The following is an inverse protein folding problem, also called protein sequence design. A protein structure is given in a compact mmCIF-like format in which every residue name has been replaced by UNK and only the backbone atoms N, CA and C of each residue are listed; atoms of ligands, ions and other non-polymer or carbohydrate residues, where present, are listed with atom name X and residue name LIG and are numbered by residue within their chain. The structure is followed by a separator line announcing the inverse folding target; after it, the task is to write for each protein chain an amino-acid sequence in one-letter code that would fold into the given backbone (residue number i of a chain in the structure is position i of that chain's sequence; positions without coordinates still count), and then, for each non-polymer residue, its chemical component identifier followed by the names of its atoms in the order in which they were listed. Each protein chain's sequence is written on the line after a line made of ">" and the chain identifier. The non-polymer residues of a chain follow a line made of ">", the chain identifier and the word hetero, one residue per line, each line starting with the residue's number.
data_IF_355051122466
#
_entry.id   IF_355051122466
#
_cell.length_a   1.000
_cell.length_b   1.000
_cell.length_c   1.000
_cell.angle_alpha   90.00
_cell.angle_beta   90.00
_cell.angle_gamma   90.00
#
_symmetry.space_group_name_H-M   'P 1'
#
loop_
_entity.id
_entity.type
_entity.pdbx_description
1 polymer ?
#
# COMPACT_ATOMS: atom_id res chain seq x y z
N UNK A 1 11.92 -13.08 -11.70
CA UNK A 1 11.61 -14.11 -10.65
C UNK A 1 10.68 -12.96 -9.45
N UNK A 2 10.45 -11.94 -9.64
CA UNK A 2 9.51 -10.66 -8.63
C UNK A 2 8.42 -10.60 -9.37
N UNK A 3 8.07 -10.71 -10.55
CA UNK A 3 6.20 -10.19 -11.01
C UNK A 3 5.58 -11.27 -10.93
N UNK A 4 5.62 -12.44 -10.53
CA UNK A 4 5.13 -13.32 -10.46
C UNK A 4 4.52 -13.44 -8.98
N UNK A 5 5.10 -12.74 -8.22
CA UNK A 5 4.20 -13.07 -7.14
C UNK A 5 3.46 -11.50 -6.90
N UNK A 6 3.57 -10.88 -7.47
CA UNK A 6 2.48 -9.42 -7.46
C UNK A 6 1.12 -10.17 -8.24
N UNK A 7 1.18 -11.21 -8.82
CA UNK A 7 0.36 -11.53 -9.93
C UNK A 7 -0.92 -12.36 -8.89
N UNK A 8 -0.68 -13.32 -8.23
CA UNK A 8 -1.14 -13.86 -6.85
C UNK A 8 -1.39 -13.00 -5.53
N UNK A 9 -1.11 -11.63 -5.64
CA UNK A 9 -1.72 -10.92 -4.62
C UNK A 9 -2.52 -10.17 -5.57
N UNK A 10 -3.39 -10.23 -6.46
CA UNK A 10 -4.19 -9.28 -7.18
C UNK A 10 -5.82 -9.45 -6.79
N UNK A 11 -5.84 -10.26 -6.11
CA UNK A 11 -7.77 -10.39 -5.16
C UNK A 11 -8.58 -10.05 -4.14
N UNK A 12 -7.19 -10.46 -3.21
CA UNK A 12 -8.11 -9.73 -1.49
C UNK A 12 -7.82 -8.57 -1.06
N UNK A 13 -8.06 -7.64 -1.07
CA UNK A 13 -7.96 -6.56 0.04
C UNK A 13 -6.16 -6.40 -0.09
N UNK A 14 -6.14 -5.12 1.27
CA UNK A 14 -5.15 -4.86 1.51
C UNK A 14 -3.94 -6.08 2.05
N UNK A 15 -3.36 -6.93 1.84
CA UNK A 15 -2.57 -8.26 2.58
C UNK A 15 -2.41 -7.14 4.02
N UNK A 16 -2.08 -8.23 5.01
CA UNK A 16 -1.59 -7.91 6.74
C UNK A 16 -0.07 -7.04 5.96
N UNK A 17 0.69 -7.77 5.19
CA UNK A 17 1.92 -6.23 5.15
C UNK A 17 1.48 -5.61 4.64
N UNK A 18 0.87 -5.10 3.64
CA UNK A 18 0.23 -3.52 3.74
C UNK A 18 -0.28 -2.60 4.86
N UNK A 19 -1.26 -3.84 5.59
CA UNK A 19 -1.62 -2.82 6.86
C UNK A 19 -0.49 -2.77 7.78
N UNK A 20 0.64 -3.05 7.22
CA UNK A 20 1.68 -2.85 8.76
C UNK A 20 2.48 -1.67 7.94
N UNK A 21 3.14 -1.86 6.61
CA UNK A 21 3.12 -0.36 6.30
C UNK A 21 2.71 0.61 6.22
N UNK A 22 1.33 0.68 6.18
CA UNK A 22 0.48 1.83 6.33
C UNK A 22 0.50 2.41 7.54
N UNK A 23 -0.22 1.35 8.17
CA UNK A 23 0.53 1.82 9.61
C UNK A 23 1.39 2.47 10.53
N UNK A 24 2.61 1.75 10.14
CA UNK A 24 3.99 2.13 10.06
C UNK A 24 4.38 3.92 9.49
N UNK A 25 3.78 3.70 8.20
CA UNK A 25 3.85 5.16 7.69
C UNK A 25 2.79 6.38 8.46
N UNK A 26 1.96 6.10 8.71
CA UNK A 26 1.18 6.72 9.42
C UNK A 26 1.80 7.15 10.86
N UNK A 27 2.05 5.63 11.63
CA UNK A 27 2.67 6.69 13.13
C UNK A 27 3.98 7.33 12.66
N UNK A 28 4.70 7.06 11.77
CA UNK A 28 6.25 8.02 11.31
C UNK A 28 6.14 9.27 10.87
N UNK A 29 4.72 9.42 10.32
CA UNK A 29 4.44 10.60 9.87
C UNK A 29 5.28 10.58 7.65
N UNK A 30 5.46 9.21 7.76
CA UNK A 30 6.17 9.02 6.16
C UNK A 30 5.05 8.84 5.02
N UNK A 31 5.91 9.10 3.75
CA UNK A 31 5.13 8.73 2.58
C UNK A 31 4.82 7.51 2.10
N UNK A 32 4.32 6.75 1.80
CA UNK A 32 3.98 5.59 1.25
C UNK A 32 4.71 5.27 -0.63
N UNK A 33 5.63 4.80 -0.70
CA UNK A 33 5.80 4.78 -2.13
C UNK A 33 5.75 3.98 -3.00
N UNK A 34 4.92 3.39 -3.72
CA UNK A 34 4.05 2.57 -4.26
C UNK A 34 3.64 2.25 -5.73
N UNK A 35 4.03 1.25 -6.28
CA UNK A 35 2.90 0.75 -7.99
C UNK A 35 1.71 -0.14 -7.66
N UNK A 36 1.04 -0.01 -6.66
CA UNK A 36 -0.32 -1.03 -6.01
C UNK A 36 -1.56 -0.24 -5.86
N UNK A 37 -2.39 -0.24 -6.41
CA UNK A 37 -3.53 0.51 -6.78
C UNK A 37 -4.34 0.81 -4.88
N UNK A 38 -3.79 -0.69 -4.24
CA UNK A 38 -4.56 -1.03 -2.92
C UNK A 38 -3.83 -0.16 -2.02
N UNK A 39 -2.62 0.77 -1.96
CA UNK A 39 -2.60 2.06 -1.49
C UNK A 39 -3.25 3.56 -1.52
N UNK A 40 -3.71 3.42 -3.13
CA UNK A 40 -4.50 4.13 -3.48
C UNK A 40 -6.30 4.19 -2.59
N UNK A 41 -6.25 3.02 -2.75
CA UNK A 41 -7.92 2.79 -2.35
C UNK A 41 -7.99 3.00 -0.08
N UNK A 42 -6.70 2.17 -0.29
CA UNK A 42 -6.70 2.58 1.14
C UNK A 42 -6.43 4.09 1.95
N UNK A 43 -5.72 5.23 0.83
CA UNK A 43 -5.65 6.35 1.16
C UNK A 43 -7.14 7.47 0.92
N UNK A 44 -8.25 6.31 0.35
CA UNK A 44 -9.04 7.11 0.32
C UNK A 44 -10.24 7.01 1.40
N UNK A 45 -10.06 5.77 2.08
CA UNK A 45 -10.86 5.80 3.45
C UNK A 45 -9.70 5.45 4.39
N UNK A 46 -8.35 6.59 4.58
CA UNK A 46 -7.73 6.28 5.46
C UNK A 46 -6.67 7.92 5.63
N UNK A 47 -7.48 9.02 5.44
CA UNK A 47 -6.80 10.25 4.88
C UNK A 47 -5.52 10.50 5.88
N UNK A 48 -5.19 9.94 6.99
CA UNK A 48 -4.05 9.86 7.22
C UNK A 48 -2.82 9.43 6.59
N UNK A 49 -3.07 8.72 5.54
CA UNK A 49 -2.42 7.78 4.99
C UNK A 49 -1.73 8.86 3.55
N UNK A 50 -0.55 9.33 3.66
CA UNK A 50 0.03 10.18 2.61
C UNK A 50 0.53 8.31 1.79
N UNK A 51 0.28 9.16 0.27
CA UNK A 51 1.29 8.22 -0.38
C UNK A 51 1.14 8.54 -1.44
N UNK A 52 2.33 8.20 -2.31
CA UNK A 52 2.69 9.24 -4.04
C UNK A 52 3.24 7.19 -4.43
N UNK A 53 2.14 7.22 -6.10
CA UNK A 53 2.61 6.47 -6.63
C UNK A 53 3.98 6.36 -7.72
N UNK A 54 4.88 5.95 -7.90
CA UNK A 54 5.80 5.90 -8.43
C UNK A 54 6.48 5.09 -9.78
N UNK A 55 6.83 5.32 -10.80
CA UNK A 55 7.06 4.67 -12.18
C UNK A 55 7.74 3.84 -12.07
#
# INVERSE_FOLDING_TARGET
>A
MRQELASQSAHQGLSVADHLVIATAIRLKLVVLHQDAGFETAARLVPQLSQERIS
#
